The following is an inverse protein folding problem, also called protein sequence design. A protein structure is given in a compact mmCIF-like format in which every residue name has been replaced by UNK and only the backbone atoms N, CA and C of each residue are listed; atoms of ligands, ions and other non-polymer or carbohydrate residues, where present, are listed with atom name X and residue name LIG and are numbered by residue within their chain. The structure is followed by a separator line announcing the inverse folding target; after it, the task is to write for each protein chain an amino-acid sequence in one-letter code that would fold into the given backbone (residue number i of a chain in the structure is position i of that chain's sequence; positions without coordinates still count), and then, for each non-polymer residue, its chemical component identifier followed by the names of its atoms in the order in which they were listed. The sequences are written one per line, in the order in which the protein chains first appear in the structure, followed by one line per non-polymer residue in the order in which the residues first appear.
data_IF_249359318200
#
_entry.id   IF_249359318200
#
_cell.length_a   1.000
_cell.length_b   1.000
_cell.length_c   1.000
_cell.angle_alpha   90.00
_cell.angle_beta   90.00
_cell.angle_gamma   90.00
#
_symmetry.space_group_name_H-M   'P 1'
#
loop_
_entity.id
_entity.type
_entity.pdbx_description
1 polymer ?
#
# COMPACT_ATOMS: atom_id res chain seq x y z
N UNK A 1 26.74 -4.88 3.67
CA UNK A 1 26.90 -3.85 3.28
C UNK A 1 25.84 -2.89 2.55
N UNK A 2 24.55 -2.71 3.10
CA UNK A 2 23.04 -2.65 2.37
C UNK A 2 22.06 -1.94 2.49
N UNK A 3 22.47 -0.93 3.40
CA UNK A 3 21.43 -0.34 4.57
C UNK A 3 21.47 1.15 3.80
N UNK A 4 22.91 1.85 3.52
CA UNK A 4 23.22 3.34 3.22
C UNK A 4 22.66 3.33 1.74
N UNK A 5 22.75 2.05 0.88
CA UNK A 5 22.37 2.58 -0.60
C UNK A 5 21.13 2.61 -0.57
N UNK A 6 20.07 1.59 0.15
CA UNK A 6 18.43 1.94 -0.32
C UNK A 6 17.75 3.00 0.04
N UNK A 7 18.36 3.46 0.86
CA UNK A 7 18.09 5.23 1.53
C UNK A 7 18.48 5.92 0.67
N UNK A 8 19.08 6.22 0.20
CA UNK A 8 19.31 7.45 -0.86
C UNK A 8 18.42 7.93 -1.96
N UNK A 9 18.43 6.84 -2.80
CA UNK A 9 17.19 7.08 -3.76
C UNK A 9 15.96 7.55 -3.62
N UNK A 10 15.32 7.07 -2.03
CA UNK A 10 13.90 7.29 -1.28
C UNK A 10 14.02 9.02 -0.89
N UNK A 11 15.45 9.51 -0.57
CA UNK A 11 15.63 10.39 0.17
C UNK A 11 15.83 11.31 -1.03
N UNK A 12 16.42 10.92 -2.53
CA UNK A 12 16.12 11.69 -3.34
C UNK A 12 14.79 12.03 -4.25
N UNK A 13 14.08 11.26 -4.15
CA UNK A 13 12.68 11.34 -4.30
C UNK A 13 12.24 12.22 -3.92
N UNK A 14 11.87 12.31 -2.50
CA UNK A 14 11.37 13.06 -1.47
C UNK A 14 11.58 14.52 -1.83
N UNK A 15 13.21 14.52 -1.95
CA UNK A 15 13.60 16.07 -2.10
C UNK A 15 13.23 16.95 -3.36
N UNK A 16 12.81 16.17 -4.17
CA UNK A 16 12.37 16.25 -5.96
C UNK A 16 11.10 16.18 -5.43
N UNK A 17 10.08 16.14 -5.11
CA UNK A 17 8.55 16.09 -4.39
C UNK A 17 8.42 17.52 -3.51
N UNK A 18 9.21 17.89 -2.99
CA UNK A 18 9.14 19.22 -2.31
C UNK A 18 9.59 20.16 -2.70
N UNK A 19 10.73 20.01 -3.95
CA UNK A 19 11.29 20.86 -4.73
C UNK A 19 10.03 21.58 -5.86
N UNK A 20 9.18 20.31 -6.07
CA UNK A 20 7.87 20.56 -7.23
C UNK A 20 6.92 21.38 -6.52
N UNK A 21 6.64 21.66 -5.27
CA UNK A 21 6.14 22.63 -4.58
C UNK A 21 5.62 23.78 -5.58
N UNK A 22 6.72 24.70 -5.52
CA UNK A 22 7.18 25.50 -6.46
C UNK A 22 7.06 25.93 -7.64
N UNK A 23 7.16 24.85 -8.62
CA UNK A 23 7.36 24.75 -10.28
C UNK A 23 5.85 24.36 -10.50
N UNK A 24 4.99 23.40 -9.80
CA UNK A 24 3.68 23.00 -10.53
C UNK A 24 2.62 24.03 -10.54
N UNK A 25 2.52 24.08 -11.95
CA UNK A 25 1.80 25.26 -12.52
C UNK A 25 0.10 24.59 -12.53
N UNK A 26 -0.22 23.27 -12.18
CA UNK A 26 -1.41 22.82 -12.35
C UNK A 26 -1.90 22.93 -10.92
N UNK A 27 -3.52 22.74 -10.72
CA UNK A 27 -3.95 22.95 -9.43
C UNK A 27 -4.09 21.35 -9.34
N UNK A 28 -4.29 20.53 -9.99
CA UNK A 28 -4.35 18.65 -10.54
C UNK A 28 -3.05 18.52 -9.76
N UNK A 29 -2.04 18.73 -10.51
CA UNK A 29 -0.75 18.26 -9.69
C UNK A 29 -0.33 18.69 -8.25
N UNK A 30 -0.23 19.72 -7.81
CA UNK A 30 -0.67 21.03 -6.95
C UNK A 30 -1.27 19.87 -5.76
N UNK A 31 -2.27 19.49 -5.74
CA UNK A 31 -3.48 18.28 -5.13
C UNK A 31 -2.70 16.87 -4.58
N UNK A 32 -2.23 16.84 -5.81
CA UNK A 32 -1.69 15.24 -5.86
C UNK A 32 -0.68 15.11 -5.14
N UNK A 33 0.40 16.32 -5.37
CA UNK A 33 1.97 16.52 -4.62
C UNK A 33 1.60 16.80 -3.10
N UNK A 34 0.32 17.61 -2.73
CA UNK A 34 0.47 17.56 -1.31
C UNK A 34 -0.25 16.34 -0.46
N UNK A 35 -0.93 15.92 -1.61
CA UNK A 35 -1.78 14.08 -1.02
C UNK A 35 -0.23 13.15 -0.61
N UNK A 36 0.89 13.33 -1.55
CA UNK A 36 1.92 12.59 -1.59
C UNK A 36 2.91 13.04 -0.56
N UNK A 37 2.99 14.44 -0.27
CA UNK A 37 3.30 15.15 1.44
C UNK A 37 3.07 14.83 2.65
N UNK A 38 1.79 15.34 2.27
CA UNK A 38 0.92 15.14 3.59
C UNK A 38 -0.07 13.88 4.38
N UNK A 39 0.42 12.71 3.15
CA UNK A 39 -0.68 11.78 3.35
C UNK A 39 -2.34 12.12 2.73
N UNK A 40 -3.19 10.69 2.75
CA UNK A 40 -4.05 10.91 1.85
C UNK A 40 -5.38 10.91 3.26
N UNK A 41 -6.58 11.88 3.41
CA UNK A 41 -8.18 11.65 4.07
C UNK A 41 -8.20 9.89 3.70
N UNK A 42 -9.18 9.88 4.24
CA UNK A 42 -9.93 8.44 4.51
C UNK A 42 -10.41 7.95 3.54
N UNK A 43 -11.25 9.07 2.88
CA UNK A 43 -12.16 9.18 1.86
C UNK A 43 -11.46 9.39 0.77
N UNK A 44 -10.23 9.89 0.79
CA UNK A 44 -9.43 10.44 -0.12
C UNK A 44 -9.38 9.22 -1.12
N UNK A 45 -10.00 9.16 -3.11
CA UNK A 45 -9.41 8.00 -3.68
C UNK A 45 -7.53 7.69 -3.57
N UNK A 46 -6.64 6.79 -3.96
CA UNK A 46 -5.77 6.78 -3.62
C UNK A 46 -4.76 5.89 -5.03
N UNK A 47 -4.03 6.46 -5.56
CA UNK A 47 -3.09 6.14 -6.83
C UNK A 47 -3.23 4.45 -6.70
N UNK A 48 -3.18 3.86 -7.74
CA UNK A 48 -3.06 1.96 -8.05
C UNK A 48 -1.37 2.05 -7.20
N UNK A 49 -0.86 2.85 -7.11
CA UNK A 49 0.50 2.38 -6.01
C UNK A 49 0.62 2.48 -5.16
N UNK A 50 -0.44 2.89 -4.21
CA UNK A 50 -0.78 3.43 -2.57
C UNK A 50 -2.11 1.99 -2.52
N UNK A 51 -1.94 1.38 -3.56
CA UNK A 51 -2.79 -0.20 -2.67
C UNK A 51 -2.08 -1.48 -3.09
N UNK A 52 -1.81 -1.69 -1.68
CA UNK A 52 -1.21 -3.14 -1.83
C UNK A 52 -1.36 -4.18 -1.51
N UNK A 53 -1.53 -4.89 -2.63
CA UNK A 53 -2.18 -6.62 -2.64
C UNK A 53 -1.49 -6.82 -1.77
N UNK A 54 -2.34 -8.13 -0.85
CA UNK A 54 -1.52 -8.71 0.27
C UNK A 54 -2.16 -10.18 0.49
N UNK A 55 -1.33 -11.06 0.45
CA UNK A 55 -1.64 -12.40 1.10
C UNK A 55 -1.68 -12.62 2.15
N UNK A 56 -2.79 -13.77 2.81
CA UNK A 56 -3.12 -13.75 3.78
C UNK A 56 -2.21 -14.98 5.18
N UNK A 57 -1.43 -14.08 6.40
CA UNK A 57 -0.80 -15.57 6.60
C UNK A 57 -1.74 -15.82 8.43
N UNK A 58 -0.83 -16.67 9.01
CA UNK A 58 -1.54 -16.77 10.29
C UNK A 58 -0.91 -17.68 10.91
N UNK A 59 -0.71 -17.57 12.48
CA UNK A 59 -0.18 -18.16 13.41
C UNK A 59 -1.20 -19.24 14.03
N UNK A 60 -0.98 -20.73 13.96
CA UNK A 60 -1.89 -21.90 14.59
C UNK A 60 -1.32 -22.85 15.39
N UNK A 61 -1.72 -23.24 16.35
CA UNK A 61 -2.32 -24.00 17.50
C UNK A 61 -2.56 -25.63 16.63
N UNK A 62 -1.93 -26.66 16.66
CA UNK A 62 -2.48 -27.61 16.75
C UNK A 62 -2.72 -28.05 17.98
N UNK A 63 -4.86 -28.73 17.98
CA UNK A 63 -5.36 -28.45 19.00
C UNK A 63 -4.96 -30.14 19.46
N UNK A 64 -4.51 -30.99 19.16
CA UNK A 64 -3.96 -32.75 18.82
C UNK A 64 -2.61 -32.58 19.82
N UNK A 65 -1.88 -31.90 19.04
CA UNK A 65 -0.17 -31.89 19.10
C UNK A 65 0.34 -30.90 20.10
N UNK A 66 -0.26 -29.37 20.55
CA UNK A 66 0.03 -28.33 20.90
C UNK A 66 1.33 -27.73 20.16
N UNK A 67 1.70 -28.60 18.69
CA UNK A 67 2.17 -27.44 17.98
C UNK A 67 1.88 -26.71 17.17
N UNK A 68 3.04 -25.24 17.17
CA UNK A 68 2.80 -24.45 16.50
C UNK A 68 3.07 -24.43 14.88
N UNK A 69 2.26 -23.84 13.88
CA UNK A 69 2.12 -23.44 12.66
C UNK A 69 2.62 -22.32 11.89
N UNK A 70 3.33 -21.70 11.44
CA UNK A 70 3.14 -20.32 10.67
C UNK A 70 2.53 -20.61 8.95
N UNK A 71 1.50 -20.60 8.45
CA UNK A 71 1.21 -20.68 7.08
C UNK A 71 0.50 -19.96 6.13
N UNK A 72 -0.08 -19.81 4.90
CA UNK A 72 -0.92 -18.93 4.50
C UNK A 72 -2.44 -19.60 4.92
N UNK A 73 -3.62 -18.22 4.71
CA UNK A 73 -4.65 -18.56 5.11
C UNK A 73 -5.19 -18.24 3.53
N UNK A 74 -6.35 -19.70 2.72
CA UNK A 74 -6.57 -19.24 1.99
C UNK A 74 -7.57 -18.47 1.93
N UNK A 75 -7.23 -17.55 0.80
CA UNK A 75 -9.21 -16.50 0.69
C UNK A 75 -10.01 -17.55 0.59
N UNK A 76 -10.57 -18.93 0.00
CA UNK A 76 -11.76 -19.18 -0.14
C UNK A 76 -12.43 -20.12 1.24
N UNK A 77 -11.37 -19.86 2.11
CA UNK A 77 -11.73 -19.78 3.70
C UNK A 77 -12.98 -18.42 4.10
N UNK A 78 -13.14 -17.40 3.77
CA UNK A 78 -13.58 -16.29 4.27
C UNK A 78 -14.77 -15.93 3.29
N UNK A 79 -15.48 -15.15 4.01
CA UNK A 79 -16.85 -15.02 2.53
C UNK A 79 -15.97 -13.81 1.92
N UNK A 80 -16.23 -12.84 0.96
CA UNK A 80 -16.16 -12.18 0.18
C UNK A 80 -16.01 -10.87 0.45
N UNK A 81 -17.23 -10.39 1.20
CA UNK A 81 -17.40 -9.34 2.00
C UNK A 81 -15.87 -8.87 3.02
N UNK A 82 -15.73 -10.45 3.62
CA UNK A 82 -14.69 -9.84 4.71
C UNK A 82 -13.27 -9.88 3.98
N UNK A 83 -13.12 -10.81 3.27
CA UNK A 83 -11.59 -10.78 2.16
C UNK A 83 -11.28 -9.56 1.82
N UNK A 84 -12.56 -8.62 1.54
CA UNK A 84 -12.32 -7.58 0.84
C UNK A 84 -11.80 -6.44 2.13
N UNK A 85 -11.79 -6.64 3.16
CA UNK A 85 -11.01 -6.29 4.32
C UNK A 85 -9.50 -5.91 4.25
N UNK A 86 -9.14 -7.26 3.87
CA UNK A 86 -8.20 -7.34 4.37
C UNK A 86 -6.98 -7.66 3.02
N UNK A 87 -7.48 -7.96 1.93
CA UNK A 87 -6.79 -8.24 0.86
C UNK A 87 -5.84 -7.02 0.16
N UNK A 88 -6.26 -6.13 0.82
CA UNK A 88 -5.27 -5.03 0.51
C UNK A 88 -4.89 -4.19 1.55
N UNK A 89 -3.79 -3.51 1.42
CA UNK A 89 -3.16 -2.25 2.27
C UNK A 89 -3.53 -0.98 1.80
N UNK A 90 -3.87 0.08 2.25
CA UNK A 90 -4.02 1.35 1.59
C UNK A 90 -2.95 1.92 2.47
N UNK A 91 -2.00 2.54 1.38
CA UNK A 91 -1.01 2.95 2.20
C UNK A 91 -1.24 4.67 2.00
N UNK A 92 -1.61 5.23 3.06
CA UNK A 92 -2.20 6.36 3.45
C UNK A 92 -1.38 7.70 3.71
N UNK A 93 0.12 7.33 4.54
CA UNK A 93 0.45 7.84 5.51
C UNK A 93 1.46 8.86 4.08
N UNK A 94 2.14 9.93 4.87
CA UNK A 94 2.69 10.28 3.96
C UNK A 94 3.92 9.32 3.50
N UNK A 95 4.20 10.07 1.96
CA UNK A 95 5.22 9.43 0.93
C UNK A 95 6.80 8.89 1.99
N UNK A 96 6.84 9.94 2.52
CA UNK A 96 8.13 9.79 4.17
C UNK A 96 7.97 8.35 5.11
N UNK A 97 6.55 8.51 5.54
CA UNK A 97 6.47 7.87 6.35
C UNK A 97 7.21 5.96 5.57
N UNK A 98 6.65 5.88 4.38
CA UNK A 98 6.96 4.84 3.96
C UNK A 98 8.38 4.76 3.24
N UNK A 99 9.20 5.66 2.38
CA UNK A 99 9.95 6.03 1.99
C UNK A 99 11.39 5.70 2.86
N UNK A 100 11.48 6.06 3.73
CA UNK A 100 12.28 6.46 5.26
C UNK A 100 12.49 5.22 6.34
N UNK A 101 11.02 4.97 6.37
CA UNK A 101 11.25 3.87 7.82
C UNK A 101 11.53 2.45 7.03
N UNK A 102 12.04 1.20 7.50
CA UNK A 102 12.05 -0.40 7.20
C UNK A 102 10.84 -0.37 7.70
N UNK A 103 9.53 -0.04 7.65
CA UNK A 103 8.39 -1.02 7.35
C UNK A 103 8.45 -2.27 6.65
N UNK A 104 7.96 -3.42 6.88
CA UNK A 104 7.58 -5.05 6.68
C UNK A 104 6.23 -4.68 5.80
N UNK A 105 5.37 -3.14 6.20
CA UNK A 105 4.20 -3.56 5.67
C UNK A 105 3.20 -4.77 6.19
N UNK A 106 3.66 -5.42 7.05
CA UNK A 106 2.85 -6.15 7.88
C UNK A 106 1.89 -5.93 8.92
N UNK A 107 0.54 -6.07 8.51
CA UNK A 107 -0.59 -5.31 9.55
C UNK A 107 -1.24 -6.56 9.82
N UNK A 108 -1.71 -6.48 11.27
CA UNK A 108 -2.65 -7.66 12.21
C UNK A 108 -3.98 -7.40 11.28
N UNK A 109 -4.83 -8.47 11.41
CA UNK A 109 -6.20 -8.53 10.93
C UNK A 109 -6.78 -7.32 11.99
N UNK A 110 -8.28 -7.07 11.59
CA UNK A 110 -9.00 -6.60 12.79
C UNK A 110 -9.26 -8.05 13.78
N UNK A 111 -8.98 -7.44 15.02
CA UNK A 111 -9.77 -8.12 16.06
C UNK A 111 -11.07 -9.39 16.00
N UNK A 112 -12.39 -8.38 15.45
CA UNK A 112 -13.76 -8.94 15.44
C UNK A 112 -13.46 -10.20 13.95
N UNK A 113 -12.60 -9.65 13.06
CA UNK A 113 -12.11 -10.60 11.85
C UNK A 113 -11.62 -11.65 12.39
N UNK A 114 -10.59 -11.81 13.40
CA UNK A 114 -9.58 -13.34 13.95
C UNK A 114 -10.59 -13.98 14.36
N UNK A 115 -11.42 -12.96 15.56
CA UNK A 115 -12.35 -13.85 16.37
C UNK A 115 -13.70 -14.31 15.82
N UNK A 116 -13.85 -14.21 14.83
CA UNK A 116 -15.31 -14.52 13.69
C UNK A 116 -14.62 -16.06 13.13
N UNK A 117 -12.82 -16.12 12.79
CA UNK A 117 -12.82 -16.94 11.85
C UNK A 117 -11.60 -18.28 12.55
N UNK A 118 -11.31 -17.52 13.57
CA UNK A 118 -10.12 -18.20 14.46
C UNK A 118 -9.87 -19.70 14.48
N UNK A 119 -11.40 -20.45 14.81
CA UNK A 119 -11.55 -22.04 14.39
C UNK A 119 -11.75 -22.77 13.18
N UNK A 120 -12.00 -21.82 12.43
CA UNK A 120 -12.73 -22.37 10.95
C UNK A 120 -11.29 -22.38 9.82
N UNK A 121 -10.18 -21.36 9.55
CA UNK A 121 -9.66 -21.56 8.50
C UNK A 121 -8.85 -22.75 8.50
N UNK A 122 -8.21 -23.61 9.69
CA UNK A 122 -7.86 -24.89 9.36
C UNK A 122 -8.20 -25.46 10.38
N UNK A 123 -9.07 -27.01 9.64
CA UNK A 123 -9.43 -27.73 10.18
C UNK A 123 -8.50 -28.48 11.72
N UNK A 124 -9.08 -28.80 13.03
CA UNK A 124 -7.95 -29.35 13.99
C UNK A 124 -7.13 -28.10 14.45
N UNK A 125 -7.23 -26.60 13.96
CA UNK A 125 -6.14 -26.00 14.32
C UNK A 125 -6.89 -24.52 14.79
N UNK A 126 -6.29 -23.70 16.05
CA UNK A 126 -6.52 -23.06 16.34
C UNK A 126 -5.76 -21.82 15.91
N UNK A 127 -6.13 -20.62 15.39
CA UNK A 127 -5.57 -19.37 15.12
C UNK A 127 -5.45 -18.39 16.18
N UNK A 128 -4.16 -18.17 16.35
CA UNK A 128 -3.39 -17.25 17.21
C UNK A 128 -3.54 -15.68 17.09
N UNK A 129 -2.82 -15.77 15.76
CA UNK A 129 -2.89 -14.35 15.41
C UNK A 129 -2.98 -14.51 13.64
N UNK A 130 -3.17 -13.72 12.70
CA UNK A 130 -3.46 -13.05 11.25
C UNK A 130 -2.91 -12.02 11.21
N UNK A 131 -2.67 -11.92 10.01
CA UNK A 131 -1.57 -10.90 9.06
C UNK A 131 -2.32 -10.58 7.84
N UNK A 132 -2.20 -9.43 6.95
CA UNK A 132 -1.55 -9.00 5.52
C UNK A 132 -0.26 -9.41 6.17
N UNK A 133 0.59 -10.05 4.62
CA UNK A 133 1.82 -9.49 4.30
C UNK A 133 1.59 -9.43 3.03
N UNK A 134 2.13 -7.74 2.03
CA UNK A 134 2.24 -7.17 1.09
C UNK A 134 2.95 -8.20 0.19
N UNK A 135 2.72 -8.53 -1.28
CA UNK A 135 3.13 -9.33 -1.92
C UNK A 135 4.12 -9.00 -3.02
N UNK A 136 4.35 -7.58 -2.57
CA UNK A 136 5.39 -6.82 -3.13
C UNK A 136 6.20 -5.97 -2.47
N UNK A 137 6.69 -5.33 -2.16
CA UNK A 137 7.71 -4.18 -1.44
C UNK A 137 6.98 -2.69 -1.22
N UNK A 138 6.14 -2.53 -0.28
CA UNK A 138 5.65 -1.40 -0.65
C UNK A 138 6.21 -0.24 -0.71
N UNK A 139 7.56 -0.19 -0.42
CA UNK A 139 8.66 1.07 -0.61
C UNK A 139 8.72 0.78 -2.14
N UNK A 140 9.07 -0.19 -2.69
CA UNK A 140 9.24 -0.20 -4.28
C UNK A 140 8.58 0.08 -5.18
N UNK A 141 7.24 -0.18 -4.70
CA UNK A 141 5.94 0.03 -5.56
C UNK A 141 5.42 1.69 -4.99
N UNK A 142 5.81 2.08 -4.10
CA UNK A 142 5.52 3.13 -3.94
C UNK A 142 6.68 4.48 -4.97
N UNK A 143 7.77 3.67 -4.70
CA UNK A 143 8.77 4.54 -5.43
C UNK A 143 8.39 4.62 -7.20
N UNK A 144 8.15 3.35 -7.60
CA UNK A 144 7.82 3.19 -8.91
C UNK A 144 6.89 4.18 -9.24
N UNK A 145 5.75 3.51 -8.58
CA UNK A 145 4.48 4.65 -8.64
C UNK A 145 4.69 6.66 -8.82
N UNK A 146 5.70 6.82 -8.00
CA UNK A 146 5.75 8.11 -7.74
C UNK A 146 6.80 9.11 -8.87
N UNK A 147 7.81 7.67 -9.37
CA UNK A 147 8.38 8.32 -10.60
C UNK A 147 7.76 8.47 -11.45
N UNK A 148 7.28 7.09 -12.19
CA UNK A 148 5.94 7.38 -13.07
C UNK A 148 5.06 8.85 -13.30
N UNK A 149 4.55 8.71 -12.21
CA UNK A 149 3.72 10.16 -11.89
C UNK A 149 4.43 11.42 -12.55
N UNK A 150 5.89 11.71 -11.78
CA UNK A 150 6.30 12.37 -12.37
C UNK A 150 7.05 12.68 -13.57
N UNK A 151 7.43 11.31 -14.36
CA UNK A 151 8.00 11.48 -15.60
C UNK A 151 6.17 11.89 -16.35
N UNK A 152 5.48 11.53 -16.08
CA UNK A 152 4.57 11.99 -17.10
C UNK A 152 3.86 13.08 -16.95
N UNK A 153 4.22 13.52 -15.93
CA UNK A 153 3.48 15.00 -16.16
C UNK A 153 4.00 15.89 -16.60
N UNK A 154 5.18 16.22 -17.31
CA UNK A 154 5.53 17.20 -18.06
C UNK A 154 4.80 17.03 -19.42
N UNK A 155 5.04 15.69 -19.68
CA UNK A 155 4.03 15.32 -21.19
C UNK A 155 2.47 15.45 -21.26
N UNK A 156 2.11 15.49 -20.25
CA UNK A 156 0.65 16.32 -20.28
C UNK A 156 0.41 17.78 -20.16
N UNK A 157 0.66 18.02 -19.26
CA UNK A 157 1.16 19.49 -19.00
C UNK A 157 1.59 20.06 -20.50
N UNK A 158 2.28 19.57 -21.15
CA UNK A 158 2.47 20.34 -22.54
C UNK A 158 1.64 19.95 -23.52
N UNK A 159 1.04 19.30 -23.44
CA UNK A 159 0.14 18.65 -24.73
C UNK A 159 -1.20 18.97 -24.33
N UNK A 160 -1.69 19.48 -22.92
CA UNK A 160 -3.28 19.86 -22.32
C UNK A 160 -3.17 20.63 -21.12
N UNK A 161 -2.40 21.80 -21.31
CA UNK A 161 -2.31 22.75 -19.89
C UNK A 161 -4.09 23.20 -19.60
N UNK A 162 -4.77 22.49 -20.12
CA UNK A 162 -5.77 22.43 -19.49
C UNK A 162 -6.56 21.20 -18.67
N UNK A 163 -5.98 20.57 -19.16
CA UNK A 163 -6.36 18.77 -18.66
C UNK A 163 -5.28 17.84 -18.12
N UNK A 164 -4.42 18.40 -18.20
CA UNK A 164 -2.95 16.79 -18.22
C UNK A 164 -3.35 16.46 -17.03
N UNK A 165 -3.79 16.46 -16.47
CA UNK A 165 -4.26 15.30 -14.92
C UNK A 165 -5.40 14.78 -14.84
N UNK A 166 -6.72 14.88 -15.66
CA UNK A 166 -7.58 14.19 -15.60
C UNK A 166 -7.84 12.69 -16.79
N UNK A 167 -7.19 12.93 -17.76
CA UNK A 167 -6.11 12.39 -18.89
C UNK A 167 -5.18 11.06 -18.06
N UNK A 168 -4.84 11.11 -17.10
CA UNK A 168 -3.44 10.25 -16.44
C UNK A 168 -4.79 9.92 -14.96
N UNK A 169 -5.39 10.27 -14.37
CA UNK A 169 -6.73 9.73 -13.73
C UNK A 169 -7.33 8.69 -13.90
N UNK A 170 -7.95 8.33 -15.52
CA UNK A 170 -8.77 8.16 -15.97
C UNK A 170 -8.08 6.41 -16.21
N UNK A 171 -7.11 6.53 -17.16
CA UNK A 171 -6.41 5.09 -17.30
C UNK A 171 -6.23 4.26 -16.01
N UNK A 172 -5.81 4.78 -15.49
CA UNK A 172 -5.27 3.71 -14.03
C UNK A 172 -5.66 3.97 -12.03
N UNK A 173 -6.90 4.56 -12.91
CA UNK A 173 -7.89 4.60 -10.96
C UNK A 173 -9.14 3.75 -10.84
N UNK A 174 -8.80 2.74 -12.20
CA UNK A 174 -10.25 1.17 -11.97
C UNK A 174 -10.13 1.22 -10.64
N UNK A 175 -11.77 1.69 -9.70
CA UNK A 175 -12.06 0.82 -8.74
C UNK A 175 -12.70 -0.13 -9.40
#
# INVERSE_FOLDING_TARGET
MSAKLATKPSRALLRQLESMLDEVQTPECRHWLEQELEGYSLCSPLPWYRIIACRQRGHFLDLKTGKYLTCHINSQTLSQRDLAQIQFIYAREPAAHYLLQRNSGIEPWPEQLLEDYQEQLIPGHLCLQAWHEPVSSLREQLMEGIEHFISEYPKHAALQPQHGFKALRHQHWHI
#
